data_IF_936862178968
#
_entry.id   IF_936862178968
#
_cell.length_a   1.000
_cell.length_b   1.000
_cell.length_c   1.000
_cell.angle_alpha   90.00
_cell.angle_beta   90.00
_cell.angle_gamma   90.00
#
_symmetry.space_group_name_H-M   'P 1'
#
loop_
_entity.id
_entity.type
_entity.pdbx_description
1 polymer ?
#
# COMPACT_ATOMS: atom_id res chain seq x y z
N UNK A 1 0.72 16.98 16.80
CA UNK A 1 0.57 16.01 15.39
C UNK A 1 2.06 15.96 15.03
N UNK A 2 2.68 14.97 14.16
CA UNK A 2 3.57 14.79 13.53
C UNK A 2 4.13 15.64 12.24
N UNK A 3 5.74 15.75 12.99
CA UNK A 3 6.53 16.57 11.91
C UNK A 3 6.34 16.75 10.58
N UNK A 4 5.99 15.45 10.17
CA UNK A 4 5.80 15.29 8.24
C UNK A 4 4.29 15.73 8.15
N UNK A 5 3.59 15.32 9.03
CA UNK A 5 2.05 16.08 8.71
C UNK A 5 2.20 17.40 8.94
N UNK A 6 2.49 18.23 10.05
CA UNK A 6 3.07 19.58 9.83
C UNK A 6 3.38 20.58 8.69
N UNK A 7 4.72 19.89 8.54
CA UNK A 7 5.32 20.15 6.95
C UNK A 7 4.34 20.00 5.59
N UNK A 8 3.40 19.35 5.55
CA UNK A 8 2.27 18.79 4.52
C UNK A 8 1.40 20.28 4.62
N UNK A 9 0.66 20.24 5.69
CA UNK A 9 -0.18 21.43 6.23
C UNK A 9 0.71 22.85 5.78
N UNK A 10 1.67 23.33 6.19
CA UNK A 10 2.42 24.67 5.52
C UNK A 10 2.77 24.48 4.19
N UNK A 11 2.71 23.16 3.77
CA UNK A 11 3.35 23.18 2.36
C UNK A 11 1.67 23.79 1.60
N UNK A 12 0.49 23.20 1.93
CA UNK A 12 -1.02 23.29 1.16
C UNK A 12 -0.75 24.82 1.38
N UNK A 13 -0.88 25.62 2.57
CA UNK A 13 -0.93 26.75 2.94
C UNK A 13 -0.38 28.15 2.22
N UNK A 14 0.54 27.53 1.42
CA UNK A 14 1.62 28.22 0.65
C UNK A 14 0.85 28.57 -0.55
N UNK A 15 0.60 29.69 -1.13
CA UNK A 15 0.17 30.26 -2.15
C UNK A 15 1.07 30.69 -3.10
N UNK A 16 2.28 30.11 -3.10
CA UNK A 16 3.25 30.39 -4.59
C UNK A 16 3.25 29.17 -5.59
N UNK A 17 2.77 30.08 -6.47
CA UNK A 17 2.34 29.33 -8.21
C UNK A 17 3.93 27.87 -8.02
N UNK A 18 5.01 28.42 -7.88
CA UNK A 18 6.31 27.27 -8.07
C UNK A 18 7.23 26.49 -6.90
N UNK A 19 6.20 26.28 -5.41
CA UNK A 19 6.53 25.68 -4.52
C UNK A 19 6.62 24.35 -4.87
N UNK A 20 7.04 23.63 -4.00
CA UNK A 20 7.93 21.89 -4.23
C UNK A 20 7.52 21.38 -3.05
N UNK A 21 6.97 20.14 -2.66
CA UNK A 21 6.59 19.23 -1.79
C UNK A 21 7.76 18.01 -2.14
N UNK A 22 8.88 17.71 -0.66
CA UNK A 22 9.02 17.12 -0.76
C UNK A 22 9.24 16.23 0.83
N UNK A 23 8.32 16.99 1.25
CA UNK A 23 8.25 16.34 2.76
C UNK A 23 7.24 14.96 2.89
N UNK A 24 6.20 14.70 1.97
CA UNK A 24 5.91 13.45 2.20
C UNK A 24 6.28 12.22 0.94
N UNK A 25 7.13 11.31 1.73
CA UNK A 25 7.44 10.03 0.58
C UNK A 25 6.40 9.33 0.09
N UNK A 26 5.53 9.84 -0.92
CA UNK A 26 5.21 9.32 -1.74
C UNK A 26 5.31 9.74 -3.53
N UNK A 27 5.83 8.70 -4.32
CA UNK A 27 5.88 8.63 -5.50
C UNK A 27 5.37 9.33 -6.34
N UNK A 28 5.91 10.14 -6.95
CA UNK A 28 4.88 11.09 -8.26
C UNK A 28 6.06 10.88 -9.92
N UNK A 29 5.23 10.91 -10.31
CA UNK A 29 5.65 10.98 -11.93
C UNK A 29 6.25 11.81 -12.32
N UNK A 30 6.67 12.31 -13.72
CA UNK A 30 7.24 13.62 -14.15
C UNK A 30 6.46 14.56 -14.50
N UNK A 31 4.87 14.25 -14.03
CA UNK A 31 3.77 15.52 -14.30
C UNK A 31 3.61 16.18 -13.04
N UNK A 32 4.25 15.18 -11.43
CA UNK A 32 4.15 15.52 -9.98
C UNK A 32 2.85 14.62 -9.89
N UNK A 33 2.15 14.01 -10.55
CA UNK A 33 0.83 13.12 -9.97
C UNK A 33 1.45 11.87 -9.34
N UNK A 34 0.20 11.39 -8.56
CA UNK A 34 0.80 9.87 -7.53
C UNK A 34 0.14 8.90 -8.72
N UNK A 35 1.09 8.11 -9.52
CA UNK A 35 0.57 7.23 -10.61
C UNK A 35 -0.26 6.01 -9.84
N UNK A 36 -1.53 5.90 -10.56
CA UNK A 36 -1.79 4.33 -10.47
C UNK A 36 -1.47 3.44 -11.53
N UNK A 37 -0.96 2.59 -10.78
CA UNK A 37 -0.37 1.92 -11.79
C UNK A 37 -1.29 1.10 -12.84
N UNK A 38 -0.79 0.42 -14.13
CA UNK A 38 -1.63 -0.10 -14.88
C UNK A 38 -2.53 -1.05 -14.71
N UNK A 39 -1.11 -2.11 -13.80
CA UNK A 39 -1.72 -3.46 -13.48
C UNK A 39 -2.84 -3.42 -12.36
N UNK A 40 -2.62 -2.19 -11.64
CA UNK A 40 -3.46 -1.95 -10.46
C UNK A 40 -5.07 -1.23 -11.12
N UNK A 41 -4.96 -0.80 -12.07
CA UNK A 41 -6.41 -0.55 -12.83
C UNK A 41 -6.70 -1.56 -13.20
N UNK A 42 -6.04 -2.63 -14.09
CA UNK A 42 -6.41 -3.94 -14.75
C UNK A 42 -7.18 -4.35 -13.73
N UNK A 43 -6.32 -4.69 -12.43
CA UNK A 43 -7.12 -5.81 -11.14
C UNK A 43 -8.44 -5.18 -10.75
N UNK A 44 -8.47 -3.51 -10.82
CA UNK A 44 -9.68 -3.30 -10.18
C UNK A 44 -10.62 -3.29 -10.51
N UNK A 45 -10.34 -3.58 -12.21
CA UNK A 45 -12.05 -3.07 -13.30
C UNK A 45 -12.48 -4.63 -13.11
N UNK A 46 -11.21 -5.73 -13.02
CA UNK A 46 -11.37 -6.75 -13.15
C UNK A 46 -12.72 -7.72 -12.08
N UNK A 47 -12.03 -7.05 -10.58
CA UNK A 47 -13.04 -7.40 -9.94
C UNK A 47 -14.17 -6.61 -9.63
N UNK A 48 -14.44 -5.28 -10.07
CA UNK A 48 -15.64 -4.77 -10.34
C UNK A 48 -16.80 -5.65 -11.42
N UNK A 49 -15.97 -6.30 -12.41
CA UNK A 49 -16.94 -7.00 -13.38
C UNK A 49 -17.34 -8.52 -12.39
N UNK A 50 -16.67 -8.91 -11.54
CA UNK A 50 -16.08 -10.70 -10.65
C UNK A 50 -16.86 -10.54 -10.01
N UNK A 51 -16.74 -9.72 -9.02
CA UNK A 51 -16.68 -9.78 -7.33
C UNK A 51 -18.87 -9.65 -7.40
N UNK A 52 -18.94 -11.03 -5.95
CA UNK A 52 -20.87 -10.96 -6.26
C UNK A 52 -21.08 -11.20 -4.90
N UNK A 53 -19.90 -10.89 -3.90
CA UNK A 53 -20.13 -10.80 -2.09
C UNK A 53 -18.95 -9.81 -1.68
N UNK A 54 -19.37 -9.33 -0.43
CA UNK A 54 -18.34 -8.58 0.90
C UNK A 54 -18.36 -9.48 1.86
N UNK A 55 -18.59 -10.20 1.99
CA UNK A 55 -18.47 -11.41 3.23
C UNK A 55 -16.76 -10.98 4.07
N UNK A 56 -16.97 -10.81 5.23
CA UNK A 56 -15.67 -11.29 6.35
C UNK A 56 -14.91 -11.94 5.94
N UNK A 57 -13.83 -11.83 5.90
CA UNK A 57 -12.54 -12.50 5.14
C UNK A 57 -11.76 -13.41 6.46
N UNK A 58 -10.82 -14.24 6.58
CA UNK A 58 -10.34 -14.62 7.66
C UNK A 58 -9.53 -13.60 8.39
N UNK A 59 -9.47 -14.10 9.96
CA UNK A 59 -8.78 -12.70 10.54
C UNK A 59 -7.33 -12.99 9.92
N UNK A 60 -6.73 -14.34 9.71
CA UNK A 60 -5.38 -14.25 9.17
C UNK A 60 -5.19 -13.22 7.66
N UNK A 61 -6.28 -13.12 6.42
CA UNK A 61 -6.39 -12.42 5.76
C UNK A 61 -6.43 -13.34 4.83
N UNK A 62 -6.74 -13.63 3.32
CA UNK A 62 -6.80 -13.98 2.20
C UNK A 62 -5.49 -15.09 1.84
N UNK A 63 -5.63 -16.19 1.96
CA UNK A 63 -4.12 -17.10 1.63
C UNK A 63 -3.44 -17.05 0.51
N UNK A 64 -4.53 -16.90 -0.66
CA UNK A 64 -3.54 -16.64 -1.73
C UNK A 64 -2.60 -15.18 -2.10
N UNK A 65 -3.26 -14.12 -1.19
CA UNK A 65 -2.35 -12.70 -0.80
C UNK A 65 -1.43 -12.97 -0.20
N UNK A 66 -1.55 -13.87 0.95
CA UNK A 66 -0.37 -14.31 1.77
C UNK A 66 0.55 -14.78 1.36
N UNK A 67 0.69 -16.03 0.52
CA UNK A 67 1.66 -16.84 -0.75
C UNK A 67 2.08 -16.17 -1.47
N UNK A 68 1.00 -14.97 -2.16
CA UNK A 68 1.68 -14.50 -3.20
C UNK A 68 3.16 -12.98 -2.60
N UNK A 69 2.62 -12.58 -1.46
CA UNK A 69 3.96 -11.72 -0.88
C UNK A 69 4.91 -12.74 -0.32
N UNK A 70 4.93 -13.64 0.22
CA UNK A 70 5.91 -14.41 0.62
C UNK A 70 6.82 -14.61 -0.52
N UNK A 71 6.21 -15.25 -1.43
CA UNK A 71 6.48 -14.97 -2.70
C UNK A 71 7.52 -14.31 -3.15
N UNK A 72 7.04 -12.99 -2.85
CA UNK A 72 7.84 -11.35 -3.79
C UNK A 72 8.94 -11.23 -2.94
N UNK A 73 8.33 -11.43 -1.42
CA UNK A 73 9.74 -10.93 -0.43
C UNK A 73 10.54 -11.74 -0.06
N UNK A 74 9.96 -12.86 0.13
CA UNK A 74 11.59 -13.91 0.53
C UNK A 74 11.79 -14.77 -0.59
N UNK A 75 11.41 -15.04 -1.62
CA UNK A 75 11.47 -15.92 -3.29
C UNK A 75 11.50 -17.30 -2.23
N UNK A 76 12.48 -17.79 -2.77
CA UNK A 76 13.24 -19.29 -2.20
C UNK A 76 14.42 -19.62 -0.75
N UNK A 77 14.25 -18.00 -0.28
CA UNK A 77 14.88 -18.00 0.74
C UNK A 77 14.91 -18.88 1.69
N UNK A 78 13.65 -19.42 2.35
CA UNK A 78 13.80 -20.35 3.18
C UNK A 78 12.01 -20.88 2.64
N UNK A 79 12.05 -22.69 3.12
CA UNK A 79 11.30 -23.26 2.98
C UNK A 79 9.84 -22.90 3.31
N UNK A 80 8.70 -22.40 2.70
CA UNK A 80 7.49 -21.83 2.67
C UNK A 80 6.78 -22.50 4.21
N UNK A 81 6.96 -23.78 4.24
CA UNK A 81 6.28 -24.29 5.31
C UNK A 81 7.35 -23.74 6.94
N UNK A 82 8.30 -23.01 7.01
CA UNK A 82 8.90 -22.15 7.97
C UNK A 82 8.36 -20.59 8.12
N UNK A 83 7.29 -19.98 6.90
CA UNK A 83 6.75 -19.09 7.32
C UNK A 83 5.30 -19.15 7.67
N UNK A 84 4.83 -18.05 8.90
CA UNK A 84 3.79 -17.70 9.22
C UNK A 84 3.58 -16.02 8.21
N UNK A 85 2.68 -16.37 8.09
CA UNK A 85 1.76 -14.62 7.41
C UNK A 85 0.33 -14.43 7.71
N UNK A 86 0.13 -13.16 8.04
CA UNK A 86 -0.93 -12.45 8.12
C UNK A 86 -0.83 -11.19 7.66
N UNK A 87 -2.19 -10.97 7.40
CA UNK A 87 -2.63 -9.58 6.47
C UNK A 87 -2.91 -8.05 7.28
N UNK A 88 -2.62 -7.02 7.14
CA UNK A 88 -2.65 -6.06 8.27
C UNK A 88 -2.98 -4.68 7.49
N UNK A 89 -3.61 -3.85 8.31
CA UNK A 89 -3.66 -2.27 7.71
C UNK A 89 -2.53 -1.95 7.56
N UNK A 90 -1.62 -1.93 6.23
CA UNK A 90 -0.09 -1.55 5.39
C UNK A 90 0.80 -1.80 6.94
N UNK A 91 1.94 -1.34 6.56
CA UNK A 91 3.19 -1.78 7.37
C UNK A 91 2.83 -0.75 8.65
N UNK A 92 2.68 0.03 8.82
CA UNK A 92 2.20 0.92 10.31
C UNK A 92 1.45 -0.45 11.47
N UNK A 93 0.43 -1.03 10.37
CA UNK A 93 -0.30 -2.03 11.18
C UNK A 93 0.72 -3.68 11.23
N UNK A 94 1.45 -3.85 10.71
CA UNK A 94 2.17 -4.62 10.59
C UNK A 94 3.27 -4.61 11.89
N UNK A 95 3.95 -3.59 11.92
CA UNK A 95 5.01 -3.36 12.87
C UNK A 95 4.19 -3.27 14.51
N UNK A 96 3.05 -2.53 14.64
CA UNK A 96 2.34 -2.17 15.45
C UNK A 96 1.94 -4.12 16.41
N UNK A 97 1.39 -5.09 15.64
CA UNK A 97 1.27 -6.85 15.60
C UNK A 97 2.08 -7.45 15.71
N UNK A 98 3.55 -6.74 15.67
CA UNK A 98 4.49 -7.95 15.63
C UNK A 98 5.15 -7.58 17.01
#
# INVERSE_FOLDING_TARGET
VDKIMLTAQAYRADDRAHKVDLGVGVYKDATGLTPVMRAVKAAEKKLWETENTKVYTALAGEPAFADAMVSLVLGDAVPRASVAAVATPGGTGAVREA
#
